data_IF_210377633939
#
_entry.id   IF_210377633939
#
_cell.length_a   1.000
_cell.length_b   1.000
_cell.length_c   1.000
_cell.angle_alpha   90.00
_cell.angle_beta   90.00
_cell.angle_gamma   90.00
#
_symmetry.space_group_name_H-M   'P 1'
#
loop_
_entity.id
_entity.type
_entity.pdbx_description
1 polymer ?
#
# COMPACT_ATOMS: atom_id res chain seq x y z
N UNK A 1 -1.76 -16.11 -2.39
CA UNK A 1 -0.93 -14.93 -1.91
C UNK A 1 -1.64 -13.36 -1.68
N UNK A 2 -1.48 -12.63 -1.89
CA UNK A 2 -1.63 -11.08 -1.68
C UNK A 2 -1.13 -10.03 -2.58
N UNK A 3 -1.45 -9.05 -3.33
CA UNK A 3 -0.78 -7.90 -3.79
C UNK A 3 -1.54 -6.75 -3.15
N UNK A 4 -0.65 -6.18 -2.52
CA UNK A 4 -1.32 -4.96 -1.55
C UNK A 4 -0.42 -3.69 -3.00
N UNK A 5 -1.60 -2.83 -3.07
CA UNK A 5 -2.06 -1.57 -4.12
C UNK A 5 -2.42 -0.68 -3.19
N UNK A 6 -0.84 0.64 -3.03
CA UNK A 6 -1.12 1.64 -2.71
C UNK A 6 -1.59 2.62 -3.56
N UNK A 7 -2.47 3.83 -3.59
CA UNK A 7 -3.14 4.57 -4.79
C UNK A 7 -3.92 6.25 -4.12
N UNK A 8 -3.08 7.00 -4.93
CA UNK A 8 -3.48 8.42 -4.48
C UNK A 8 -4.21 9.35 -5.43
N UNK A 9 -5.39 10.32 -5.56
CA UNK A 9 -5.70 10.62 -6.48
C UNK A 9 -4.32 11.02 -7.17
N UNK A 10 -4.67 11.35 -8.79
CA UNK A 10 -3.54 11.61 -10.07
C UNK A 10 -3.30 12.82 -9.70
N UNK A 11 -4.43 13.55 -9.40
CA UNK A 11 -4.27 15.28 -9.18
C UNK A 11 -3.54 16.13 -8.11
N UNK A 12 -3.11 15.10 -6.80
CA UNK A 12 -2.26 15.08 -5.49
C UNK A 12 -1.55 14.96 -5.81
N UNK A 13 -0.87 13.78 -6.12
CA UNK A 13 0.53 12.91 -5.97
C UNK A 13 0.99 13.26 -4.67
N UNK A 14 0.14 12.36 -3.72
CA UNK A 14 0.19 12.76 -2.56
C UNK A 14 1.06 11.32 -1.77
N UNK A 15 1.12 10.41 -2.55
CA UNK A 15 1.88 8.93 -2.46
C UNK A 15 2.99 9.32 -1.95
N UNK A 16 3.42 8.93 -0.85
CA UNK A 16 5.08 9.50 -0.30
C UNK A 16 5.43 7.80 0.05
N UNK A 17 6.78 7.87 -0.74
CA UNK A 17 7.64 6.90 -0.41
C UNK A 17 7.92 6.07 0.68
N UNK A 18 7.86 6.93 2.26
CA UNK A 18 8.44 6.35 2.76
C UNK A 18 7.02 5.74 3.33
N UNK A 19 6.12 5.92 3.23
CA UNK A 19 4.51 5.28 3.72
C UNK A 19 4.66 3.83 3.12
N UNK A 20 4.79 3.71 1.70
CA UNK A 20 5.35 2.13 1.11
C UNK A 20 6.21 1.59 1.98
N UNK A 21 7.39 2.04 1.73
CA UNK A 21 8.43 1.66 2.90
C UNK A 21 7.76 1.25 4.15
N UNK A 22 7.20 1.81 4.88
CA UNK A 22 7.11 1.52 6.29
C UNK A 22 5.96 0.54 6.35
N UNK A 23 4.86 0.24 5.29
CA UNK A 23 3.97 -0.46 4.85
C UNK A 23 4.36 -2.05 4.98
N UNK A 24 5.54 -2.17 3.59
CA UNK A 24 5.77 -3.29 3.14
C UNK A 24 6.89 -4.15 4.30
N UNK A 25 7.64 -3.14 4.99
CA UNK A 25 8.24 -3.43 6.51
C UNK A 25 8.19 -4.25 7.57
N UNK A 26 6.68 -3.57 7.77
CA UNK A 26 5.96 -3.61 9.05
C UNK A 26 5.01 -4.77 8.82
N UNK A 27 4.50 -5.88 7.32
CA UNK A 27 4.02 -6.53 6.71
C UNK A 27 4.80 -7.59 6.44
N UNK A 28 6.25 -7.21 6.20
CA UNK A 28 7.19 -8.32 5.87
C UNK A 28 6.79 -8.76 4.53
N UNK A 29 6.24 -7.38 3.50
CA UNK A 29 6.14 -7.42 2.23
C UNK A 29 7.46 -7.72 1.70
N UNK A 30 7.35 -7.99 0.01
CA UNK A 30 8.11 -7.68 -0.67
C UNK A 30 8.81 -6.60 -1.49
N UNK A 31 9.44 -6.89 -2.01
CA UNK A 31 9.87 -5.36 -3.10
C UNK A 31 8.39 -4.56 -3.31
N UNK A 32 8.69 -3.44 -3.57
CA UNK A 32 7.81 -2.62 -3.87
C UNK A 32 8.06 -2.53 -5.30
N UNK A 33 6.89 -2.27 -6.39
CA UNK A 33 7.08 -1.82 -7.67
C UNK A 33 6.18 -0.30 -8.06
N UNK A 34 6.81 0.50 -8.10
CA UNK A 34 6.08 1.69 -8.63
C UNK A 34 5.26 1.74 -9.80
N UNK A 35 4.42 1.62 -10.03
CA UNK A 35 3.26 1.69 -11.20
C UNK A 35 3.09 2.94 -11.36
N UNK A 36 3.14 4.13 -10.40
CA UNK A 36 3.27 5.72 -11.17
C UNK A 36 3.40 6.20 -10.15
N UNK A 37 4.55 7.45 -10.33
CA UNK A 37 5.79 8.24 -9.50
C UNK A 37 5.01 8.71 -8.53
N UNK A 38 4.77 8.82 -7.64
CA UNK A 38 3.89 9.62 -6.12
C UNK A 38 2.97 9.93 -6.28
N UNK A 39 2.26 8.42 -7.20
CA UNK A 39 0.77 8.23 -7.06
C UNK A 39 0.20 6.45 -6.64
N UNK A 40 0.91 5.94 -7.44
CA UNK A 40 0.72 4.27 -6.72
C UNK A 40 1.70 3.34 -7.15
N UNK A 41 1.69 2.72 -5.77
CA UNK A 41 2.85 1.55 -5.72
C UNK A 41 1.92 0.05 -5.30
N UNK A 42 2.41 -1.35 -5.85
CA UNK A 42 2.35 -2.58 -4.62
C UNK A 42 3.69 -3.08 -4.23
N UNK A 43 3.31 -4.11 -4.01
CA UNK A 43 3.87 -5.22 -3.11
C UNK A 43 3.38 -6.43 -2.90
N UNK A 44 4.20 -7.60 -2.81
CA UNK A 44 3.57 -8.92 -2.26
C UNK A 44 3.21 -9.19 -1.20
N UNK A 45 2.44 -9.63 -0.23
CA UNK A 45 2.46 -10.36 1.05
C UNK A 45 1.83 -11.91 0.89
N UNK A 46 2.47 -12.51 1.82
CA UNK A 46 2.07 -14.08 2.04
C UNK A 46 0.74 -14.01 2.82
N UNK A 47 0.21 -13.45 3.49
CA UNK A 47 -0.88 -13.14 3.94
C UNK A 47 -0.99 -11.97 4.79
N UNK A 48 -2.93 -11.59 4.61
CA UNK A 48 -3.05 -9.85 5.57
C UNK A 48 -2.52 -10.29 7.10
N UNK A 49 -2.57 -9.18 7.47
CA UNK A 49 -2.16 -9.05 8.68
C UNK A 49 -3.63 -8.57 9.49
N UNK A 50 -3.02 -8.57 10.75
CA UNK A 50 -4.23 -8.54 11.10
C UNK A 50 -5.07 -6.79 12.09
N UNK A 51 -4.02 -6.51 11.83
CA UNK A 51 -4.35 -4.49 11.86
C UNK A 51 -4.80 -4.24 9.94
N UNK A 52 -5.01 -4.65 9.10
CA UNK A 52 -5.01 -4.02 8.00
C UNK A 52 -6.53 -3.47 8.23
N UNK A 53 -7.11 -3.42 8.67
CA UNK A 53 -8.48 -2.27 8.54
C UNK A 53 -8.22 -1.14 9.21
N UNK A 54 -7.02 -1.04 10.50
CA UNK A 54 -6.89 -0.22 11.52
C UNK A 54 -5.92 0.81 10.94
N UNK A 55 -4.67 0.27 9.74
CA UNK A 55 -3.86 0.68 8.70
C UNK A 55 -4.98 1.31 7.44
N UNK A 56 -6.03 0.78 7.30
CA UNK A 56 -6.61 0.83 6.18
C UNK A 56 -7.37 2.54 6.42
N UNK A 57 -8.02 2.32 7.80
CA UNK A 57 -8.58 3.86 8.35
C UNK A 57 -7.88 5.22 8.26
N UNK A 58 -6.25 4.46 8.68
CA UNK A 58 -5.23 5.61 8.79
C UNK A 58 -4.81 5.82 7.37
N UNK A 59 -4.47 5.14 6.34
CA UNK A 59 -4.71 5.48 4.89
C UNK A 59 -5.38 6.47 4.33
N UNK A 60 -6.46 6.02 4.93
CA UNK A 60 -7.95 6.69 4.01
C UNK A 60 -7.88 8.31 4.50
N UNK A 61 -7.09 8.53 5.61
CA UNK A 61 -7.54 10.14 6.32
C UNK A 61 -6.31 10.58 5.77
N UNK A 62 -5.40 9.28 5.08
CA UNK A 62 -4.37 10.76 4.43
C UNK A 62 -4.57 10.79 2.71
N UNK A 63 -5.76 10.51 2.71
CA UNK A 63 -6.17 10.39 0.80
C UNK A 63 -5.60 9.17 0.41
N UNK A 64 -5.10 8.31 0.87
CA UNK A 64 -4.53 7.29 0.23
C UNK A 64 -5.35 5.88 0.24
N UNK A 65 -5.62 5.18 -0.68
CA UNK A 65 -6.42 4.13 -1.00
C UNK A 65 -5.35 2.78 -0.57
N UNK A 66 -5.64 1.93 0.40
CA UNK A 66 -5.00 0.55 0.54
C UNK A 66 -5.96 -0.74 0.10
N UNK A 67 -5.28 -1.17 -1.05
CA UNK A 67 -5.96 -2.73 -1.61
C UNK A 67 -5.30 -3.43 -1.64
N UNK A 68 -5.91 -4.68 -1.26
CA UNK A 68 -5.34 -5.92 -1.13
C UNK A 68 -6.08 -7.15 -1.68
N UNK A 69 -5.50 -7.46 -3.02
CA UNK A 69 -5.79 -8.29 -3.93
C UNK A 69 -5.68 -9.87 -3.60
N UNK A 70 -6.19 -10.88 -3.69
CA UNK A 70 -5.62 -11.94 -3.65
C UNK A 70 -5.10 -12.14 -4.70
N UNK A 71 -3.57 -12.96 -4.75
CA UNK A 71 -2.60 -13.23 -6.14
C UNK A 71 -2.75 -14.75 -6.09
N UNK A 72 -1.89 -15.02 -7.46
CA UNK A 72 -1.59 -16.07 -7.25
C UNK A 72 -0.29 -17.09 -6.42
#
# INVERSE_FOLDING_TARGET
MFTVILLCAPNAKTLEPALVENLRNAWGGGDALWLAADESAEFSLPALPGNFWEVWESCQAMGVDLVAVPSE
#
